data_IF_668888793689
#
_entry.id   IF_668888793689
#
_cell.length_a   1.000
_cell.length_b   1.000
_cell.length_c   1.000
_cell.angle_alpha   90.00
_cell.angle_beta   90.00
_cell.angle_gamma   90.00
#
_symmetry.space_group_name_H-M   'P 1'
#
loop_
_entity.id
_entity.type
_entity.pdbx_description
1 polymer ?
#
# COMPACT_ATOMS: atom_id res chain seq x y z
N UNK A 1 -22.17 29.81 -21.92
CA UNK A 1 -20.94 28.92 -21.79
C UNK A 1 -20.84 27.99 -20.68
N UNK A 2 -20.18 26.89 -21.19
CA UNK A 2 -20.71 25.54 -19.90
C UNK A 2 -20.07 25.66 -18.89
N UNK A 3 -20.12 25.76 -18.04
CA UNK A 3 -19.79 25.15 -16.30
C UNK A 3 -19.50 23.55 -16.37
N UNK A 4 -19.56 22.99 -17.28
CA UNK A 4 -18.77 21.62 -17.37
C UNK A 4 -17.88 21.31 -17.68
N UNK A 5 -17.16 21.78 -18.84
CA UNK A 5 -15.78 21.82 -18.96
C UNK A 5 -14.87 22.13 -17.92
N UNK A 6 -15.04 22.97 -17.22
CA UNK A 6 -14.13 24.03 -15.87
C UNK A 6 -14.07 22.69 -14.99
N UNK A 7 -15.12 21.38 -14.51
CA UNK A 7 -15.19 20.99 -13.02
C UNK A 7 -14.30 19.67 -13.92
N UNK A 8 -14.03 19.28 -14.93
CA UNK A 8 -13.50 18.20 -15.84
C UNK A 8 -12.22 18.26 -15.70
N UNK A 9 -11.61 19.67 -15.96
CA UNK A 9 -10.23 19.66 -15.90
C UNK A 9 -9.52 20.38 -14.32
N UNK A 10 -10.19 20.74 -13.57
CA UNK A 10 -10.20 20.75 -12.23
C UNK A 10 -10.25 19.10 -12.00
N UNK A 11 -10.91 18.17 -12.09
CA UNK A 11 -10.76 16.49 -11.69
C UNK A 11 -9.45 16.41 -11.99
N UNK A 12 -9.47 16.21 -13.34
CA UNK A 12 -7.97 15.95 -13.95
C UNK A 12 -6.38 16.52 -13.31
N UNK A 13 -7.11 17.53 -13.13
CA UNK A 13 -5.48 18.22 -12.43
C UNK A 13 -5.41 17.34 -10.65
N UNK A 14 -6.51 17.25 -10.24
CA UNK A 14 -6.32 16.67 -9.30
C UNK A 14 -5.95 15.19 -8.75
N UNK A 15 -6.83 14.44 -9.68
CA UNK A 15 -6.29 13.11 -9.85
C UNK A 15 -4.57 13.04 -10.64
N UNK A 16 -4.27 13.98 -11.33
CA UNK A 16 -3.01 13.86 -11.64
C UNK A 16 -1.97 14.59 -10.26
N UNK A 17 -2.37 15.24 -9.27
CA UNK A 17 -1.80 15.54 -7.99
C UNK A 17 -1.84 14.27 -7.58
N UNK A 18 -2.62 13.69 -7.23
CA UNK A 18 -2.98 12.34 -6.21
C UNK A 18 -2.22 11.11 -7.09
N UNK A 19 -1.90 11.27 -7.91
CA UNK A 19 -1.21 10.40 -8.64
C UNK A 19 0.43 10.58 -8.32
N UNK A 20 0.99 11.52 -8.74
CA UNK A 20 2.23 12.04 -8.37
C UNK A 20 2.32 11.81 -6.66
N UNK A 21 1.46 12.76 -5.85
CA UNK A 21 1.51 11.95 -4.69
C UNK A 21 1.62 10.70 -3.86
N UNK A 22 0.90 9.56 -4.68
CA UNK A 22 0.63 8.36 -4.61
C UNK A 22 1.91 7.79 -4.80
N UNK A 23 2.80 8.09 -5.93
CA UNK A 23 3.98 7.78 -6.57
C UNK A 23 5.56 8.22 -5.24
N UNK A 24 5.23 9.43 -4.89
CA UNK A 24 6.11 9.66 -4.06
C UNK A 24 6.17 9.24 -2.85
N UNK A 25 4.67 8.65 -2.29
CA UNK A 25 4.33 8.16 -1.27
C UNK A 25 5.11 6.34 -1.14
N UNK A 26 4.60 5.59 -1.92
CA UNK A 26 5.72 4.35 -2.85
C UNK A 26 6.73 4.66 -2.24
N UNK A 27 7.32 5.36 -3.57
CA UNK A 27 8.49 5.31 -3.23
C UNK A 27 9.32 5.87 -2.01
N UNK A 28 9.10 6.58 -1.23
CA UNK A 28 9.60 6.90 0.43
C UNK A 28 9.10 5.72 1.38
N UNK A 29 7.99 5.02 0.82
CA UNK A 29 8.03 4.00 1.84
C UNK A 29 8.83 3.00 1.68
N UNK A 30 9.28 2.30 0.03
CA UNK A 30 9.92 1.67 -0.40
C UNK A 30 11.39 2.28 0.25
N UNK A 31 11.56 2.65 0.69
CA UNK A 31 13.17 3.50 0.46
C UNK A 31 13.61 3.31 2.32
N UNK A 32 12.51 3.62 3.08
CA UNK A 32 12.46 3.35 4.55
C UNK A 32 12.22 1.97 4.90
N UNK A 33 11.29 1.06 4.10
CA UNK A 33 11.48 -0.32 4.05
C UNK A 33 12.86 -0.62 3.83
N UNK A 34 13.65 -0.65 2.68
CA UNK A 34 15.17 -1.40 2.33
C UNK A 34 16.02 -0.79 3.12
N UNK A 35 15.81 0.85 4.02
CA UNK A 35 16.72 0.90 5.26
C UNK A 35 16.47 0.39 6.62
N UNK A 36 15.24 0.19 6.87
CA UNK A 36 15.56 -0.70 8.06
C UNK A 36 15.60 -1.80 7.74
N UNK A 37 15.51 -2.83 6.39
CA UNK A 37 16.70 -4.23 5.98
C UNK A 37 17.79 -3.56 6.65
N UNK A 38 17.84 -2.78 6.02
CA UNK A 38 19.96 -3.06 6.12
C UNK A 38 20.16 -3.08 7.73
N UNK A 39 19.49 -2.10 8.28
CA UNK A 39 19.59 -1.89 9.55
C UNK A 39 19.66 -2.77 10.90
N UNK A 40 18.42 -3.59 10.21
CA UNK A 40 17.90 -4.77 10.90
C UNK A 40 19.59 -6.09 10.50
N UNK A 41 20.03 -5.84 9.24
CA UNK A 41 21.03 -6.99 8.96
C UNK A 41 22.27 -6.14 9.68
N UNK A 42 22.91 -4.83 10.02
CA UNK A 42 23.60 -4.61 10.47
C UNK A 42 23.54 -4.67 11.70
N UNK A 43 22.37 -4.99 12.45
CA UNK A 43 22.65 -4.82 13.86
C UNK A 43 21.81 -6.37 14.46
N UNK A 44 21.63 -7.47 13.54
CA UNK A 44 21.34 -8.40 13.81
C UNK A 44 19.81 -8.82 14.42
N UNK A 45 18.98 -7.79 14.09
CA UNK A 45 17.87 -7.61 14.70
C UNK A 45 17.10 -8.69 13.50
N UNK A 46 16.04 -9.53 13.91
CA UNK A 46 15.22 -10.17 13.41
C UNK A 46 13.98 -9.28 12.60
N UNK A 47 13.75 -9.30 12.03
CA UNK A 47 12.30 -8.94 10.58
C UNK A 47 11.87 -9.52 9.81
N UNK A 48 10.02 -9.32 9.83
CA UNK A 48 9.62 -9.41 9.02
C UNK A 48 9.59 -9.40 7.42
N UNK A 49 9.06 -10.37 6.44
CA UNK A 49 8.79 -10.01 5.11
C UNK A 49 7.71 -10.33 4.68
N UNK A 50 6.66 -9.34 3.84
CA UNK A 50 5.25 -10.26 3.25
C UNK A 50 5.87 -10.35 1.56
N UNK A 51 5.98 -11.38 1.14
CA UNK A 51 6.38 -11.62 -0.24
C UNK A 51 5.59 -12.71 -0.91
N UNK A 52 4.98 -12.78 -1.99
CA UNK A 52 4.31 -13.93 -2.52
C UNK A 52 2.95 -14.61 -1.76
N UNK A 53 1.95 -13.33 -0.94
CA UNK A 53 1.17 -13.65 -0.32
C UNK A 53 1.74 -14.56 0.90
N UNK A 54 2.52 -13.96 1.32
CA UNK A 54 3.16 -15.44 2.67
C UNK A 54 3.95 -14.05 3.54
N UNK A 55 4.33 -14.62 5.03
CA UNK A 55 5.11 -13.49 5.86
C UNK A 55 6.26 -14.57 5.87
N UNK A 56 6.86 -13.67 5.94
CA UNK A 56 8.52 -14.66 6.24
C UNK A 56 9.25 -13.88 7.42
N UNK A 57 9.88 -14.77 8.57
CA UNK A 57 10.58 -14.01 9.41
C UNK A 57 12.14 -14.22 9.05
N UNK A 58 13.06 -12.96 8.42
CA UNK A 58 14.23 -13.48 8.52
C UNK A 58 15.04 -13.28 9.60
N UNK A 59 16.00 -14.58 9.83
CA UNK A 59 16.66 -14.41 11.28
C UNK A 59 18.19 -14.95 11.10
N UNK A 60 19.21 -14.49 11.53
CA UNK A 60 20.58 -15.10 10.85
C UNK A 60 21.00 -15.79 9.73
N UNK A 61 20.33 -14.94 8.93
CA UNK A 61 20.34 -15.20 7.71
C UNK A 61 19.54 -16.25 6.82
N UNK A 62 18.99 -16.58 7.69
CA UNK A 62 18.09 -17.83 7.27
C UNK A 62 16.39 -17.39 7.35
N UNK A 63 15.56 -17.46 6.24
CA UNK A 63 14.17 -17.22 6.02
C UNK A 63 13.23 -18.09 6.23
N UNK A 64 12.47 -18.01 7.15
CA UNK A 64 11.50 -18.93 7.40
C UNK A 64 10.10 -18.20 7.37
N UNK A 65 9.14 -19.09 6.94
CA UNK A 65 7.80 -18.74 6.28
C UNK A 65 6.57 -18.84 7.92
N UNK A 66 6.56 -17.66 8.20
CA UNK A 66 5.62 -17.91 9.49
C UNK A 66 4.24 -18.10 9.55
N UNK A 67 3.27 -17.09 8.10
CA UNK A 67 1.83 -16.93 7.99
C UNK A 67 1.60 -17.16 6.79
N UNK A 68 0.81 -17.71 6.00
CA UNK A 68 0.14 -17.29 4.72
C UNK A 68 -1.16 -16.14 4.86
N UNK A 69 -0.96 -14.94 4.14
CA UNK A 69 -1.89 -13.64 3.99
C UNK A 69 -3.17 -14.36 2.93
N UNK A 70 -4.30 -14.30 3.72
CA UNK A 70 -5.75 -14.15 3.02
C UNK A 70 -6.23 -13.10 2.01
N UNK A 71 -6.09 -12.85 1.45
CA UNK A 71 -6.56 -11.40 0.91
C UNK A 71 -8.18 -11.56 1.40
N UNK A 72 -8.65 -10.68 1.80
CA UNK A 72 -10.14 -10.73 2.08
C UNK A 72 -10.78 -9.80 1.05
N UNK A 73 -11.40 -10.75 -0.02
CA UNK A 73 -12.04 -9.99 -0.78
C UNK A 73 -13.45 -9.60 -0.31
N UNK A 74 -13.92 -7.98 0.00
CA UNK A 74 -15.00 -7.71 0.69
C UNK A 74 -15.76 -7.59 -0.46
N UNK A 75 -16.75 -8.04 -0.19
CA UNK A 75 -18.13 -8.07 -1.33
C UNK A 75 -18.29 -6.58 -1.26
N UNK A 76 -18.68 -5.99 -2.31
CA UNK A 76 -18.93 -4.48 -2.51
C UNK A 76 -20.54 -4.38 -3.64
N UNK A 77 -21.39 -5.71 -3.29
CA UNK A 77 -22.60 -5.46 -4.09
C UNK A 77 -23.47 -4.60 -3.27
N UNK A 78 -24.39 -4.15 -4.14
CA UNK A 78 -25.20 -3.10 -3.50
C UNK A 78 -25.11 -1.77 -2.63
N UNK A 79 -23.55 -1.26 -3.41
CA UNK A 79 -23.02 0.03 -2.70
C UNK A 79 -24.07 0.98 -3.47
N UNK A 80 -24.78 1.96 -3.25
CA UNK A 80 -25.22 3.06 -3.81
C UNK A 80 -24.08 4.40 -3.27
N UNK A 81 -24.59 5.36 -4.27
CA UNK A 81 -23.59 7.14 -4.30
C UNK A 81 -23.96 7.87 -2.70
N UNK A 82 -23.16 7.13 -2.00
CA UNK A 82 -23.37 7.62 -0.43
C UNK A 82 -23.04 6.98 0.29
N UNK A 83 -22.96 5.51 0.04
CA UNK A 83 -22.84 4.20 1.40
C UNK A 83 -21.14 4.40 1.79
N UNK A 84 -21.37 4.10 3.16
CA UNK A 84 -19.81 3.91 3.62
C UNK A 84 -19.70 2.49 4.31
N UNK A 85 -18.58 2.01 3.45
CA UNK A 85 -18.25 0.80 3.89
C UNK A 85 -17.44 0.77 5.11
N UNK A 86 -18.03 0.04 6.08
CA UNK A 86 -17.75 -0.18 7.34
C UNK A 86 -16.58 -1.62 7.60
N UNK A 87 -15.40 -1.71 7.22
CA UNK A 87 -15.08 -2.94 8.25
C UNK A 87 -14.65 -3.13 9.25
N UNK A 88 -15.42 -3.74 10.25
CA UNK A 88 -14.92 -4.33 11.52
C UNK A 88 -13.89 -5.16 11.78
#
# INVERSE_FOLDING_TARGET
MSRSRSNLRGRMRTARKNGARREQLANFALTASRNAKRSSIALDIPFEIIKNGAIYRFQHGEMIKTASLKKIESDRSGLTKGSKICLK
#
